data_IF_510720941058
#
_entry.id   IF_510720941058
#
_cell.length_a   1.000
_cell.length_b   1.000
_cell.length_c   1.000
_cell.angle_alpha   90.00
_cell.angle_beta   90.00
_cell.angle_gamma   90.00
#
_symmetry.space_group_name_H-M   'P 1'
#
loop_
_entity.id
_entity.type
_entity.pdbx_description
1 polymer ?
#
# COMPACT_ATOMS: atom_id res chain seq x y z
N UNK A 1 -30.04 -36.54 20.74
CA UNK A 1 -28.47 -36.31 19.46
C UNK A 1 -28.47 -35.11 18.91
N UNK A 2 -27.93 -34.03 20.00
CA UNK A 2 -27.49 -32.33 19.37
C UNK A 2 -26.48 -32.93 18.39
N UNK A 3 -26.35 -33.39 17.21
CA UNK A 3 -24.63 -33.95 16.91
C UNK A 3 -24.49 -33.38 15.63
N UNK A 4 -25.43 -32.72 14.84
CA UNK A 4 -24.64 -32.46 13.68
C UNK A 4 -25.05 -31.13 12.96
N UNK A 5 -26.26 -31.03 13.13
CA UNK A 5 -26.69 -29.56 12.62
C UNK A 5 -26.15 -28.11 13.55
N UNK A 6 -25.94 -28.28 14.89
CA UNK A 6 -25.19 -27.77 15.43
C UNK A 6 -23.71 -27.67 15.34
N UNK A 7 -23.48 -28.29 15.02
CA UNK A 7 -21.75 -28.37 14.94
C UNK A 7 -21.90 -27.46 13.29
N UNK A 8 -22.67 -27.90 12.24
CA UNK A 8 -22.32 -27.08 10.75
C UNK A 8 -22.81 -25.45 11.46
N UNK A 9 -24.18 -25.20 11.94
CA UNK A 9 -24.04 -23.77 12.31
C UNK A 9 -22.87 -23.18 12.97
N UNK A 10 -21.94 -24.30 14.52
CA UNK A 10 -21.17 -23.64 14.57
C UNK A 10 -20.12 -22.95 13.68
N UNK A 11 -19.87 -23.99 13.03
CA UNK A 11 -18.70 -24.03 11.87
C UNK A 11 -18.71 -22.81 10.71
N UNK A 12 -20.10 -22.64 10.54
CA UNK A 12 -20.57 -21.50 9.85
C UNK A 12 -20.11 -20.27 10.25
N UNK A 13 -20.48 -20.26 11.28
CA UNK A 13 -20.81 -19.01 12.23
C UNK A 13 -18.99 -18.82 12.79
N UNK A 14 -18.43 -19.48 12.78
CA UNK A 14 -16.90 -19.08 12.85
C UNK A 14 -16.35 -19.35 12.02
N UNK A 15 -17.03 -19.48 10.72
CA UNK A 15 -16.05 -19.43 8.74
C UNK A 15 -16.53 -17.68 8.42
N UNK A 16 -17.93 -17.14 9.48
CA UNK A 16 -18.20 -15.92 9.28
C UNK A 16 -17.59 -14.79 10.06
N UNK A 17 -16.95 -15.39 11.23
CA UNK A 17 -16.32 -14.81 12.13
C UNK A 17 -14.98 -14.56 11.78
N UNK A 18 -14.59 -15.43 11.25
CA UNK A 18 -13.00 -15.43 10.60
C UNK A 18 -12.95 -14.87 9.47
N UNK A 19 -13.84 -15.08 8.26
CA UNK A 19 -13.69 -14.09 7.04
C UNK A 19 -13.51 -12.65 7.36
N UNK A 20 -14.50 -11.95 8.74
CA UNK A 20 -15.06 -10.88 8.93
C UNK A 20 -13.61 -10.30 9.21
N UNK A 21 -12.73 -10.82 10.53
CA UNK A 21 -12.16 -10.42 10.98
C UNK A 21 -10.65 -9.96 9.76
N UNK A 22 -10.35 -11.06 8.93
CA UNK A 22 -9.59 -11.00 8.15
C UNK A 22 -9.62 -9.84 7.01
N UNK A 23 -10.48 -9.23 7.02
CA UNK A 23 -11.06 -7.64 5.98
C UNK A 23 -10.74 -6.40 6.68
N UNK A 24 -10.29 -6.42 7.76
CA UNK A 24 -10.74 -5.41 8.67
C UNK A 24 -9.27 -4.60 8.59
N UNK A 25 -8.02 -5.10 8.06
CA UNK A 25 -6.79 -4.93 7.78
C UNK A 25 -6.07 -5.15 6.29
N UNK A 26 -7.16 -4.84 5.42
CA UNK A 26 -6.68 -5.08 3.82
C UNK A 26 -6.38 -3.70 2.85
N UNK A 27 -4.78 -3.52 2.49
CA UNK A 27 -4.34 -2.42 1.70
C UNK A 27 -4.98 -3.02 0.70
N UNK A 28 -5.17 -1.73 -0.06
CA UNK A 28 -5.63 -1.56 -1.73
C UNK A 28 -4.82 -0.14 -2.20
N UNK A 29 -4.36 -1.05 -4.02
CA UNK A 29 -3.90 -0.14 -4.42
C UNK A 29 -5.26 1.61 -4.46
N UNK A 30 -5.35 2.53 -4.67
CA UNK A 30 -6.09 3.49 -4.88
C UNK A 30 -5.57 4.21 -5.77
N UNK A 31 -6.26 4.92 -7.09
CA UNK A 31 -6.31 6.14 -7.96
C UNK A 31 -5.37 7.26 -7.03
N UNK A 32 -4.62 8.09 -7.68
CA UNK A 32 -3.52 9.25 -6.79
C UNK A 32 -4.06 10.14 -7.43
N UNK A 33 -4.59 11.14 -6.70
CA UNK A 33 -5.29 12.59 -7.80
C UNK A 33 -4.64 13.59 -7.17
N UNK A 34 -3.06 13.60 -6.40
CA UNK A 34 -2.68 14.51 -6.00
C UNK A 34 -2.52 14.78 -4.52
N UNK A 35 -3.63 13.83 -3.86
CA UNK A 35 -3.73 13.84 -2.41
C UNK A 35 -3.63 12.71 -1.97
N UNK A 36 -3.05 12.34 -0.89
CA UNK A 36 -2.56 10.83 -0.32
C UNK A 36 -3.92 10.72 1.18
N UNK A 37 -4.69 9.47 0.46
CA UNK A 37 -5.86 9.38 1.38
C UNK A 37 -5.48 9.42 3.34
N UNK A 38 -6.46 9.42 4.29
CA UNK A 38 -5.94 9.57 5.82
C UNK A 38 -5.52 8.09 6.07
N UNK A 39 -5.49 6.94 5.67
CA UNK A 39 -5.51 5.92 5.63
C UNK A 39 -4.49 4.91 5.13
N UNK A 40 -3.63 5.95 3.87
CA UNK A 40 -2.76 5.43 3.37
C UNK A 40 -1.30 4.80 4.50
N UNK A 41 -1.05 3.77 3.98
CA UNK A 41 0.15 3.20 4.54
C UNK A 41 1.71 4.12 4.62
N UNK A 42 1.60 4.62 6.02
CA UNK A 42 3.11 5.30 5.84
C UNK A 42 3.95 4.43 6.13
N UNK A 43 4.76 4.09 4.34
CA UNK A 43 6.13 3.43 4.54
C UNK A 43 7.50 3.78 5.21
N UNK A 44 7.67 5.18 5.97
CA UNK A 44 8.82 5.80 6.33
C UNK A 44 8.25 7.42 6.31
N UNK A 45 9.52 8.22 6.70
CA UNK A 45 9.55 9.45 6.91
C UNK A 45 10.69 9.84 6.25
N UNK A 46 11.57 10.95 5.35
CA UNK A 46 12.06 11.62 4.73
C UNK A 46 13.01 12.52 5.89
N UNK A 47 14.05 13.13 5.32
CA UNK A 47 14.99 13.44 6.33
C UNK A 47 14.28 15.00 7.44
N UNK A 48 13.28 15.47 6.57
CA UNK A 48 12.76 16.48 7.11
C UNK A 48 11.55 15.86 8.51
N UNK A 49 11.10 14.71 8.56
CA UNK A 49 9.80 14.09 9.08
C UNK A 49 9.02 13.85 8.05
N UNK A 50 9.08 14.43 7.39
CA UNK A 50 7.69 14.32 6.63
C UNK A 50 7.48 12.54 5.88
N UNK A 51 6.10 12.36 6.26
CA UNK A 51 5.79 11.20 5.60
C UNK A 51 5.56 10.67 3.91
N UNK A 52 6.23 9.39 3.94
CA UNK A 52 6.41 8.86 3.05
C UNK A 52 5.52 7.40 2.50
N UNK A 53 5.21 7.77 1.32
CA UNK A 53 3.78 6.22 1.20
C UNK A 53 4.16 5.39 -0.26
N UNK A 54 3.43 4.24 -0.63
CA UNK A 54 3.69 3.39 -1.24
C UNK A 54 2.88 4.05 -2.77
N UNK A 55 3.27 4.10 -3.50
CA UNK A 55 2.51 4.20 -4.83
C UNK A 55 3.36 3.68 -6.57
N UNK A 56 2.03 3.73 -7.74
CA UNK A 56 2.66 2.71 -8.59
C UNK A 56 2.63 3.52 -9.60
N UNK A 57 3.58 3.80 -10.76
CA UNK A 57 2.88 4.69 -11.70
C UNK A 57 3.29 3.71 -13.25
N UNK A 58 2.62 3.93 -14.32
CA UNK A 58 2.92 3.92 -15.57
C UNK A 58 3.57 5.26 -16.26
N UNK A 59 4.42 4.41 -17.17
CA UNK A 59 5.20 5.32 -17.65
C UNK A 59 5.44 4.49 -19.17
N UNK A 60 5.02 5.85 -19.39
CA UNK A 60 4.99 6.02 -20.89
C UNK A 60 6.18 5.64 -22.14
N UNK A 61 7.13 5.75 -21.73
CA UNK A 61 8.17 5.44 -22.30
C UNK A 61 8.28 3.97 -22.50
N UNK A 62 7.93 3.43 -21.41
CA UNK A 62 8.56 2.13 -21.09
C UNK A 62 7.27 1.27 -20.71
N UNK A 63 7.31 0.42 -21.51
CA UNK A 63 5.41 -0.45 -20.81
C UNK A 63 6.02 -1.42 -19.18
N UNK A 64 4.97 -0.81 -18.87
CA UNK A 64 5.07 -1.64 -17.19
C UNK A 64 4.47 -0.49 -16.57
N UNK A 65 4.04 -1.03 -15.23
CA UNK A 65 3.75 -0.24 -14.01
C UNK A 65 4.82 -0.67 -12.81
N UNK A 66 5.14 0.42 -12.43
CA UNK A 66 6.57 0.26 -11.57
C UNK A 66 6.46 0.95 -10.01
N UNK A 67 6.61 0.30 -9.14
CA UNK A 67 6.70 0.85 -7.80
C UNK A 67 6.82 2.25 -8.09
N UNK A 68 6.75 3.19 -7.26
CA UNK A 68 7.05 4.68 -6.91
C UNK A 68 6.67 5.11 -5.75
N UNK A 69 7.77 6.07 -5.22
CA UNK A 69 7.57 6.90 -3.83
C UNK A 69 6.53 8.15 -3.89
N UNK A 70 5.50 8.40 -2.80
CA UNK A 70 4.39 9.36 -2.81
C UNK A 70 5.62 10.15 -2.05
N UNK A 71 5.71 11.37 -2.16
CA UNK A 71 5.37 12.54 -0.91
C UNK A 71 4.83 13.31 -1.37
N UNK A 72 4.44 13.65 -0.04
CA UNK A 72 2.80 14.74 -0.64
C UNK A 72 3.79 16.31 -1.38
N UNK A 73 3.12 17.15 -2.19
CA UNK A 73 3.07 17.93 -2.32
C UNK A 73 4.97 17.87 -3.25
N UNK A 74 5.43 16.58 -3.92
CA UNK A 74 6.34 16.18 -4.84
C UNK A 74 6.43 15.37 -6.09
N UNK A 75 6.56 15.72 -7.02
CA UNK A 75 6.74 15.00 -8.10
C UNK A 75 6.55 13.36 -7.81
N UNK A 76 5.79 12.33 -8.46
CA UNK A 76 6.04 11.41 -7.95
C UNK A 76 6.92 10.64 -9.16
N UNK A 77 8.01 9.66 -8.31
CA UNK A 77 8.88 9.50 -9.15
C UNK A 77 9.08 7.42 -9.44
N UNK A 78 8.75 6.75 -10.73
CA UNK A 78 9.07 5.24 -10.73
C UNK A 78 10.34 5.03 -10.32
N UNK A 79 10.22 3.74 -9.87
CA UNK A 79 11.82 3.13 -9.33
C UNK A 79 12.20 2.52 -10.48
N UNK A 80 11.94 2.45 -11.78
CA UNK A 80 12.55 1.73 -12.87
C UNK A 80 13.44 2.53 -13.08
N UNK A 81 14.03 4.21 -13.19
CA UNK A 81 14.69 4.82 -13.08
C UNK A 81 15.94 4.63 -12.07
N UNK A 82 16.22 3.91 -10.87
CA UNK A 82 16.55 3.94 -9.63
C UNK A 82 15.77 6.00 -9.25
N UNK A 83 16.07 5.98 -8.13
CA UNK A 83 16.87 7.35 -7.54
C UNK A 83 16.86 7.92 -8.00
N UNK A 84 16.83 8.89 -9.42
CA UNK A 84 17.63 9.72 -9.84
C UNK A 84 17.04 11.00 -9.11
N UNK A 85 17.95 11.84 -8.46
CA UNK A 85 18.28 13.34 -8.28
C UNK A 85 18.94 13.91 -8.87
N UNK A 86 17.83 15.51 -8.58
CA UNK A 86 18.53 16.71 -9.44
C UNK A 86 19.93 16.76 -8.38
N UNK A 87 21.44 16.16 -9.72
CA UNK A 87 22.46 16.42 -9.38
C UNK A 87 22.86 16.82 -7.81
N UNK A 88 23.65 15.86 -7.23
CA UNK A 88 24.87 15.86 -6.69
C UNK A 88 24.74 14.95 -4.69
N UNK A 89 23.62 13.72 -4.81
CA UNK A 89 23.76 12.90 -3.44
C UNK A 89 25.09 11.82 -3.38
N UNK A 90 25.96 11.83 -2.78
CA UNK A 90 26.33 10.74 -2.21
C UNK A 90 25.62 10.03 -1.07
N UNK A 91 25.02 9.21 -1.16
CA UNK A 91 24.37 8.11 0.03
C UNK A 91 25.36 7.11 0.65
N UNK A 92 25.82 7.20 2.47
CA UNK A 92 26.53 6.62 3.10
C UNK A 92 25.56 6.29 4.41
N UNK A 93 26.19 4.72 4.32
CA UNK A 93 25.00 4.11 5.19
C UNK A 93 25.20 4.16 6.62
#
# INVERSE_FOLDING_TARGET
MMGVGYVNLILLVLCFLVGFTISLNEYYWRDYSGTVPHDAYIAGKDTNGQNIYIGQVAVQKHTGIYPAVISPGKKVVAAKDGAREAWNFAQKF
#
